data_IF_811783836986
#
_entry.id   IF_811783836986
#
_cell.length_a   1.000
_cell.length_b   1.000
_cell.length_c   1.000
_cell.angle_alpha   90.00
_cell.angle_beta   90.00
_cell.angle_gamma   90.00
#
_symmetry.space_group_name_H-M   'P 1'
#
loop_
_entity.id
_entity.type
_entity.pdbx_description
1 polymer ?
#
# COMPACT_ATOMS: atom_id res chain seq x y z
N UNK A 1 42.60 -3.16 -22.11
CA UNK A 1 41.35 -3.43 -21.52
C UNK A 1 40.92 -2.42 -20.42
N UNK A 2 41.72 -2.26 -18.96
CA UNK A 2 41.35 -1.69 -18.23
C UNK A 2 41.50 0.23 -18.80
N UNK A 3 42.22 0.86 -19.49
CA UNK A 3 42.21 1.81 -19.63
C UNK A 3 41.05 2.17 -20.73
N UNK A 4 40.74 0.88 -21.29
CA UNK A 4 39.60 1.79 -22.64
C UNK A 4 38.45 1.57 -21.36
N UNK A 5 38.30 0.71 -20.64
CA UNK A 5 37.17 0.54 -19.73
C UNK A 5 37.00 1.63 -18.95
N UNK A 6 38.22 2.62 -18.33
CA UNK A 6 38.49 3.91 -17.60
C UNK A 6 38.10 4.96 -18.81
N UNK A 7 38.41 5.16 -20.06
CA UNK A 7 38.12 5.89 -20.84
C UNK A 7 36.40 5.86 -21.48
N UNK A 8 35.92 4.79 -21.68
CA UNK A 8 34.87 4.75 -21.62
C UNK A 8 33.88 5.06 -20.49
N UNK A 9 34.02 4.94 -19.40
CA UNK A 9 33.28 5.25 -18.23
C UNK A 9 33.43 6.79 -17.82
N UNK A 10 34.46 7.32 -18.57
CA UNK A 10 34.31 9.00 -18.72
C UNK A 10 33.75 9.45 -19.24
N UNK A 11 33.54 9.24 -20.47
CA UNK A 11 32.85 9.43 -21.59
C UNK A 11 31.58 9.80 -21.40
N UNK A 12 31.21 8.17 -20.50
CA UNK A 12 29.39 7.82 -20.51
C UNK A 12 29.58 8.85 -19.00
N UNK A 13 30.07 9.84 -18.47
CA UNK A 13 29.67 10.26 -16.93
C UNK A 13 30.06 11.53 -17.66
N UNK A 14 30.49 12.02 -18.50
CA UNK A 14 30.74 13.23 -19.33
C UNK A 14 28.75 13.44 -19.76
N UNK A 15 28.66 12.49 -20.36
CA UNK A 15 27.10 12.35 -20.98
C UNK A 15 26.11 12.58 -19.93
N UNK A 16 26.52 11.69 -19.02
CA UNK A 16 24.76 11.81 -18.14
C UNK A 16 24.75 13.01 -17.47
N UNK A 17 25.92 13.28 -17.06
CA UNK A 17 26.13 15.16 -16.84
C UNK A 17 25.93 16.78 -17.79
N UNK A 18 25.95 15.94 -18.33
CA UNK A 18 25.63 17.15 -19.92
C UNK A 18 24.57 17.72 -19.57
N UNK A 19 24.49 19.20 -19.83
CA UNK A 19 23.35 19.64 -19.14
C UNK A 19 21.80 19.56 -19.77
N UNK A 20 21.55 18.93 -20.88
CA UNK A 20 20.97 18.30 -21.93
C UNK A 20 20.41 17.17 -21.66
N UNK A 21 21.06 16.23 -20.41
CA UNK A 21 20.44 15.22 -20.41
C UNK A 21 20.46 14.82 -19.06
N UNK A 22 20.96 15.89 -17.85
CA UNK A 22 20.91 15.69 -16.16
C UNK A 22 20.07 15.51 -15.33
N UNK A 23 18.95 15.86 -16.31
CA UNK A 23 17.82 16.02 -15.78
C UNK A 23 16.95 14.24 -15.92
N UNK A 24 17.30 13.59 -16.74
CA UNK A 24 16.64 12.51 -16.72
C UNK A 24 17.69 11.59 -16.19
N UNK A 25 18.94 11.96 -16.17
CA UNK A 25 19.89 11.22 -14.75
C UNK A 25 19.83 11.41 -13.66
N UNK A 26 19.41 12.52 -13.16
CA UNK A 26 18.99 12.99 -12.03
C UNK A 26 17.51 11.92 -11.43
N UNK A 27 16.67 11.97 -12.11
CA UNK A 27 14.80 11.35 -12.19
C UNK A 27 15.85 10.39 -11.47
N UNK A 28 16.83 9.26 -12.15
CA UNK A 28 16.98 7.99 -12.06
C UNK A 28 17.86 7.52 -10.89
N UNK A 29 18.31 8.47 -10.51
CA UNK A 29 18.83 9.20 -9.24
C UNK A 29 17.99 8.76 -8.19
N UNK A 30 17.29 9.77 -8.39
CA UNK A 30 16.35 10.27 -6.90
C UNK A 30 15.02 9.22 -7.53
N UNK A 31 14.95 8.33 -8.53
CA UNK A 31 13.84 7.17 -8.02
C UNK A 31 14.89 5.86 -7.18
N UNK A 32 15.72 6.06 -7.49
CA UNK A 32 16.81 4.80 -6.84
C UNK A 32 16.98 5.28 -5.07
N UNK A 33 17.13 6.42 -4.79
CA UNK A 33 17.55 6.36 -3.76
C UNK A 33 15.76 6.79 -2.91
N UNK A 34 14.79 7.45 -3.50
CA UNK A 34 13.17 7.16 -2.58
C UNK A 34 13.33 5.52 -2.68
N UNK A 35 13.40 4.95 -3.32
CA UNK A 35 13.31 3.46 -3.74
C UNK A 35 14.08 2.72 -2.40
N UNK A 36 15.10 3.20 -2.33
CA UNK A 36 15.80 2.91 -1.34
C UNK A 36 15.33 3.18 0.15
N UNK A 37 15.52 4.46 0.28
CA UNK A 37 14.59 4.34 1.60
C UNK A 37 13.40 3.93 2.37
N UNK A 38 12.40 3.67 0.82
CA UNK A 38 10.89 2.72 1.07
C UNK A 38 12.02 1.17 1.56
N UNK A 39 12.92 0.83 0.53
CA UNK A 39 12.93 -0.92 0.92
C UNK A 39 13.46 -0.84 1.99
N UNK A 40 13.96 0.06 3.20
CA UNK A 40 14.40 0.02 4.58
C UNK A 40 13.76 0.42 5.25
N UNK A 41 11.96 0.59 5.03
CA UNK A 41 10.59 0.55 5.80
C UNK A 41 10.56 1.92 6.18
N UNK A 42 11.43 3.04 6.00
CA UNK A 42 10.85 4.35 6.16
C UNK A 42 10.01 5.21 5.34
N UNK A 43 8.81 4.63 6.04
CA UNK A 43 7.58 5.51 5.24
C UNK A 43 7.66 6.70 5.12
N UNK A 44 7.45 7.59 4.26
CA UNK A 44 6.98 8.99 3.74
C UNK A 44 5.73 9.34 3.53
N UNK A 45 4.96 9.59 4.73
CA UNK A 45 3.84 9.60 4.45
C UNK A 45 3.11 11.28 3.64
N UNK A 46 3.24 10.61 2.10
CA UNK A 46 3.03 11.91 1.27
C UNK A 46 1.97 12.02 0.67
N UNK A 47 0.56 12.42 1.44
CA UNK A 47 -0.69 13.28 1.85
C UNK A 47 -1.06 13.52 0.31
N UNK A 48 -1.58 12.77 -0.63
CA UNK A 48 -2.32 12.27 -2.37
C UNK A 48 -3.58 13.74 -2.13
N UNK A 49 -4.03 13.61 -0.88
CA UNK A 49 -5.54 14.24 -0.70
C UNK A 49 -5.31 16.06 -0.80
N UNK A 50 -4.21 16.71 -0.73
CA UNK A 50 -3.47 17.89 -0.64
C UNK A 50 -3.34 18.32 -2.40
N UNK A 51 -3.20 17.15 -3.65
CA UNK A 51 -2.76 17.35 -4.87
C UNK A 51 -4.26 17.00 -5.63
N UNK A 52 -5.07 17.65 -5.33
CA UNK A 52 -7.34 17.08 -6.08
C UNK A 52 -7.05 16.51 -7.41
N UNK A 53 -8.09 15.50 -7.67
CA UNK A 53 -8.50 15.25 -8.99
C UNK A 53 -7.79 14.70 -10.24
N UNK A 54 -6.33 14.95 -9.89
CA UNK A 54 -5.63 14.59 -11.19
C UNK A 54 -4.79 13.92 -11.25
N UNK A 55 -4.84 13.23 -10.48
CA UNK A 55 -3.78 12.15 -9.46
C UNK A 55 -4.33 10.43 -9.26
N UNK A 56 -5.75 10.58 -9.50
CA UNK A 56 -7.17 9.87 -9.57
C UNK A 56 -6.79 9.11 -11.23
N UNK A 57 -6.52 10.10 -11.79
CA UNK A 57 -5.99 9.51 -13.48
C UNK A 57 -5.01 8.45 -13.74
N UNK A 58 -3.85 9.10 -12.46
CA UNK A 58 -2.34 8.55 -12.96
C UNK A 58 -2.56 6.67 -12.00
N UNK A 59 -3.77 6.71 -11.29
CA UNK A 59 -3.72 5.82 -10.05
C UNK A 59 -3.66 5.80 -9.07
N UNK A 60 -3.89 7.32 -8.50
CA UNK A 60 -3.99 7.74 -7.16
C UNK A 60 -5.14 6.63 -6.60
N UNK A 61 -5.09 6.58 -5.56
CA UNK A 61 -6.29 5.75 -4.87
C UNK A 61 -6.03 3.74 -5.46
N UNK A 62 -5.08 3.17 -5.80
CA UNK A 62 -4.85 2.02 -6.16
C UNK A 62 -3.11 1.80 -5.41
N UNK A 63 -2.39 3.14 -5.29
CA UNK A 63 -1.37 2.83 -5.12
C UNK A 63 -0.76 3.98 -4.03
N UNK A 64 0.15 3.87 -2.92
CA UNK A 64 0.54 5.10 -2.19
C UNK A 64 1.16 5.94 -3.09
N UNK A 65 1.35 7.54 -3.03
CA UNK A 65 1.81 8.65 -3.82
C UNK A 65 3.03 8.60 -4.04
N UNK A 66 4.15 8.08 -2.97
CA UNK A 66 5.22 7.59 -3.21
C UNK A 66 5.93 6.83 -4.64
N UNK A 67 5.00 5.66 -4.42
CA UNK A 67 5.23 3.99 -5.12
C UNK A 67 4.30 5.05 -6.68
N UNK A 68 3.67 5.72 -6.45
CA UNK A 68 3.46 6.22 -8.09
C UNK A 68 4.70 7.50 -8.41
N UNK A 69 4.93 7.94 -7.63
CA UNK A 69 6.05 9.32 -8.04
C UNK A 69 7.29 8.10 -8.48
N UNK A 70 7.82 7.09 -7.73
CA UNK A 70 9.34 6.33 -8.19
C UNK A 70 9.10 5.95 -9.28
N UNK A 71 7.74 5.36 -9.87
CA UNK A 71 7.40 4.88 -10.97
C UNK A 71 7.35 6.08 -12.62
N UNK A 72 6.87 6.52 -11.80
CA UNK A 72 6.95 7.94 -12.95
C UNK A 72 8.63 8.33 -13.15
N UNK A 73 9.43 8.81 -12.16
CA UNK A 73 10.73 9.03 -12.48
C UNK A 73 11.55 8.00 -12.87
N UNK A 74 11.01 6.78 -12.61
CA UNK A 74 11.90 5.53 -13.19
C UNK A 74 11.25 5.57 -15.21
N UNK A 75 9.84 5.73 -15.34
CA UNK A 75 9.51 5.90 -16.83
C UNK A 75 10.06 7.27 -17.41
N UNK A 76 9.93 8.35 -16.95
CA UNK A 76 10.52 9.75 -17.18
C UNK A 76 12.10 9.56 -17.50
N UNK A 77 12.52 9.19 -16.83
CA UNK A 77 14.23 8.77 -16.75
C UNK A 77 14.44 8.29 -18.17
N UNK A 78 13.99 7.14 -18.51
CA UNK A 78 14.14 5.84 -19.38
C UNK A 78 13.49 6.41 -20.66
N UNK A 79 12.68 7.09 -20.76
CA UNK A 79 11.78 7.77 -21.81
C UNK A 79 12.90 9.03 -22.32
N UNK A 80 12.60 9.75 -21.30
CA UNK A 80 13.93 10.87 -21.45
C UNK A 80 15.71 10.86 -22.35
N UNK A 81 15.87 9.45 -21.79
CA UNK A 81 17.12 8.72 -22.31
C UNK A 81 16.95 8.51 -23.62
N UNK A 82 16.00 7.70 -23.72
CA UNK A 82 15.82 6.78 -25.03
C UNK A 82 15.20 8.45 -26.14
N UNK A 83 14.50 9.13 -25.93
CA UNK A 83 14.35 10.39 -26.28
C UNK A 83 15.52 10.81 -26.84
N UNK A 84 16.60 10.87 -26.20
CA UNK A 84 17.94 11.77 -26.44
C UNK A 84 19.27 10.74 -27.25
N UNK A 85 18.56 9.52 -27.30
CA UNK A 85 19.34 8.35 -27.95
C UNK A 85 18.87 8.30 -29.46
N UNK A 86 17.50 9.05 -29.31
CA UNK A 86 17.08 8.87 -30.69
C UNK A 86 17.08 9.71 -31.27
N UNK A 87 17.49 11.00 -31.21
CA UNK A 87 17.74 12.37 -31.65
C UNK A 87 19.44 12.48 -31.60
N UNK A 88 20.17 12.08 -31.08
CA UNK A 88 21.37 11.91 -31.33
C UNK A 88 21.49 10.89 -32.68
N UNK A 89 20.68 9.62 -33.32
CA UNK A 89 20.49 8.66 -34.14
C UNK A 89 20.19 9.35 -35.19
N UNK A 90 19.38 10.24 -35.05
CA UNK A 90 18.21 10.80 -36.04
C UNK A 90 18.91 12.21 -37.10
N UNK A 91 19.47 12.66 -35.87
CA UNK A 91 19.62 14.46 -36.01
C UNK A 91 21.32 14.75 -35.71
N UNK A 92 22.02 14.03 -35.85
CA UNK A 92 23.50 13.57 -35.00
C UNK A 92 23.19 15.12 -34.01
N UNK A 93 22.76 15.07 -32.84
CA UNK A 93 22.59 16.05 -31.63
C UNK A 93 21.96 15.98 -30.80
N UNK A 94 21.56 16.38 -29.59
CA UNK A 94 21.11 15.69 -28.55
C UNK A 94 19.59 17.14 -28.51
N UNK A 95 18.32 16.83 -28.42
CA UNK A 95 17.40 17.85 -28.20
C UNK A 95 17.26 18.93 -26.83
N UNK A 96 17.80 20.30 -27.07
CA UNK A 96 17.62 21.04 -25.62
C UNK A 96 16.85 20.31 -24.61
N UNK A 97 17.37 20.40 -23.16
CA UNK A 97 16.43 20.32 -21.94
C UNK A 97 15.04 20.91 -22.08
N UNK A 98 14.82 22.17 -22.70
CA UNK A 98 13.76 22.86 -22.69
C UNK A 98 12.47 22.24 -23.74
N UNK A 99 12.84 21.44 -24.92
CA UNK A 99 11.67 20.28 -25.36
C UNK A 99 12.06 18.96 -24.81
N UNK A 100 12.96 18.60 -24.74
CA UNK A 100 13.05 17.22 -23.62
C UNK A 100 12.18 17.07 -23.04
N UNK A 101 12.44 17.99 -21.76
CA UNK A 101 11.93 17.67 -20.55
C UNK A 101 10.16 17.56 -20.88
N UNK A 102 10.01 18.32 -21.66
CA UNK A 102 8.20 18.43 -21.15
C UNK A 102 7.59 17.31 -22.28
N UNK A 103 8.75 17.13 -23.41
CA UNK A 103 7.68 16.05 -24.59
C UNK A 103 8.73 14.16 -23.25
N UNK A 104 9.28 14.35 -22.85
CA UNK A 104 9.46 13.08 -21.96
C UNK A 104 7.81 12.99 -20.96
N UNK A 105 8.44 13.97 -20.12
CA UNK A 105 7.15 13.98 -18.91
C UNK A 105 5.73 14.18 -19.26
N UNK A 106 5.36 14.04 -20.67
CA UNK A 106 4.22 13.92 -21.38
C UNK A 106 4.04 12.24 -21.79
N UNK A 107 5.09 12.16 -22.05
CA UNK A 107 5.16 10.62 -22.73
C UNK A 107 5.32 9.59 -21.36
N UNK A 108 5.77 9.92 -20.51
CA UNK A 108 5.60 9.40 -19.61
C UNK A 108 4.64 9.53 -18.72
N UNK A 109 4.00 10.18 -18.71
CA UNK A 109 2.24 10.00 -18.15
C UNK A 109 1.59 8.42 -18.00
N UNK A 110 1.42 8.00 -20.11
CA UNK A 110 0.75 6.92 -19.94
C UNK A 110 1.69 5.64 -19.29
N UNK A 111 2.89 5.70 -19.99
CA UNK A 111 3.71 4.70 -19.31
C UNK A 111 3.79 4.21 -17.76
N UNK A 112 3.27 5.59 -16.84
CA UNK A 112 3.50 5.37 -15.21
C UNK A 112 2.10 4.55 -14.99
N UNK A 113 0.99 5.25 -15.76
CA UNK A 113 -0.62 4.75 -15.68
C UNK A 113 -0.46 3.00 -16.29
N UNK A 114 0.26 2.77 -16.79
CA UNK A 114 0.31 1.04 -17.23
C UNK A 114 1.65 0.34 -15.87
N UNK A 115 2.53 0.93 -15.75
CA UNK A 115 3.20 0.31 -14.90
C UNK A 115 2.51 0.01 -13.34
N UNK A 116 1.50 1.59 -13.08
CA UNK A 116 0.86 1.79 -12.18
C UNK A 116 0.02 0.51 -11.72
N UNK A 117 -0.51 -0.08 -12.94
CA UNK A 117 -1.74 -0.88 -13.31
C UNK A 117 -1.18 -2.38 -12.89
N UNK A 118 -0.02 -2.51 -13.19
CA UNK A 118 0.80 -4.20 -13.19
C UNK A 118 1.16 -4.25 -11.60
N UNK A 119 1.84 -3.24 -11.13
CA UNK A 119 1.86 -3.06 -9.94
C UNK A 119 1.11 -3.32 -9.19
N UNK A 120 -0.37 -2.92 -9.18
CA UNK A 120 -1.08 -2.44 -8.19
C UNK A 120 -1.70 -3.87 -7.79
N UNK A 121 -1.86 -4.83 -8.56
CA UNK A 121 -1.93 -6.53 -7.96
C UNK A 121 -1.21 -7.04 -6.86
N UNK A 122 0.59 -6.43 -7.06
CA UNK A 122 1.50 -7.44 -6.32
C UNK A 122 1.68 -6.61 -4.95
N UNK A 123 1.14 -5.13 -5.13
CA UNK A 123 0.90 -4.62 -3.74
C UNK A 123 0.07 -5.25 -2.07
N UNK A 124 0.14 -5.79 -1.13
CA UNK A 124 -0.93 -5.76 -0.50
C UNK A 124 -1.46 -4.49 -0.06
N UNK A 125 -2.96 -4.29 -0.85
CA UNK A 125 -3.57 -3.18 0.02
C UNK A 125 -3.34 -3.73 1.60
N UNK A 126 -2.90 -2.22 2.06
CA UNK A 126 -3.58 -1.28 3.34
C UNK A 126 -5.01 -1.92 3.42
N UNK A 127 -5.78 -3.14 3.49
CA UNK A 127 -6.58 -3.26 4.34
C UNK A 127 -6.53 -2.94 5.74
N UNK A 128 -6.83 -1.73 5.66
CA UNK A 128 -7.26 -0.45 6.88
C UNK A 128 -8.48 -1.31 7.57
N UNK A 129 -8.16 -2.15 8.84
CA UNK A 129 -8.77 -3.12 9.49
C UNK A 129 -10.62 -2.78 9.20
N UNK A 130 -10.97 -2.37 8.37
CA UNK A 130 -12.32 -1.66 8.34
C UNK A 130 -13.22 -2.55 7.58
N UNK A 131 -13.10 -3.94 7.36
CA UNK A 131 -13.31 -5.16 6.40
C UNK A 131 -13.39 -6.17 7.26
N UNK A 132 -12.25 -6.76 8.16
CA UNK A 132 -12.02 -7.39 8.97
C UNK A 132 -12.87 -7.43 9.95
N UNK A 133 -13.00 -6.56 10.43
CA UNK A 133 -14.44 -6.52 12.01
C UNK A 133 -15.60 -7.18 11.31
N UNK A 134 -16.07 -6.82 10.44
CA UNK A 134 -17.49 -7.63 9.74
C UNK A 134 -17.01 -9.04 9.91
N UNK A 135 -16.28 -9.24 9.13
CA UNK A 135 -15.96 -10.83 8.89
C UNK A 135 -15.26 -11.71 10.69
N UNK A 136 -15.31 -11.09 11.59
CA UNK A 136 -15.66 -11.41 13.03
C UNK A 136 -17.30 -11.97 13.32
N UNK A 137 -18.31 -11.65 12.93
CA UNK A 137 -19.52 -11.71 12.86
C UNK A 137 -19.80 -13.05 12.48
N UNK A 138 -20.28 -14.30 13.38
CA UNK A 138 -20.13 -15.41 13.46
C UNK A 138 -19.20 -16.20 13.93
N UNK A 139 -18.34 -15.42 14.51
CA UNK A 139 -17.07 -15.77 15.73
C UNK A 139 -17.38 -15.62 16.97
N UNK A 140 -16.64 -16.83 17.79
CA UNK A 140 -16.84 -16.87 19.09
C UNK A 140 -15.54 -16.09 19.88
N UNK A 141 -16.62 -15.16 20.98
CA UNK A 141 -15.36 -14.46 21.27
C UNK A 141 -15.85 -15.01 22.94
N UNK A 142 -14.55 -14.31 24.02
CA UNK A 142 -14.64 -14.11 24.98
C UNK A 142 -14.27 -12.89 26.40
N UNK A 143 -15.42 -12.60 26.98
CA UNK A 143 -14.46 -11.08 27.71
C UNK A 143 -13.68 -11.74 28.46
N UNK A 144 -12.65 -10.28 28.60
CA UNK A 144 -11.46 -10.01 28.93
C UNK A 144 -11.80 -9.24 30.13
N UNK A 145 -12.21 -8.25 29.73
CA UNK A 145 -12.67 -6.94 31.30
C UNK A 145 -13.82 -6.55 31.11
N UNK A 146 -14.50 -6.99 32.20
CA UNK A 146 -15.40 -6.36 32.53
C UNK A 146 -16.54 -7.00 32.36
N UNK A 147 -17.86 -7.03 32.67
CA UNK A 147 -19.53 -7.16 32.41
C UNK A 147 -20.01 -6.53 31.60
N UNK A 148 -20.18 -7.63 30.39
CA UNK A 148 -21.64 -6.98 29.17
C UNK A 148 -22.48 -6.81 29.54
N UNK A 149 -23.19 -5.72 29.74
CA UNK A 149 -24.66 -5.38 29.65
C UNK A 149 -25.30 -4.45 28.52
N UNK A 150 -26.94 -4.34 28.37
CA UNK A 150 -27.13 -3.41 27.86
C UNK A 150 -26.90 -1.66 27.93
N UNK A 151 -26.48 -1.40 27.08
CA UNK A 151 -26.06 -0.08 27.03
C UNK A 151 -24.52 0.19 28.02
N UNK A 152 -23.91 -1.28 28.59
CA UNK A 152 -22.61 -1.40 29.24
C UNK A 152 -21.67 -2.26 28.54
N UNK A 153 -20.97 -1.99 27.25
CA UNK A 153 -20.25 -2.85 26.25
C UNK A 153 -19.08 -3.29 27.42
N UNK A 154 -18.62 -4.37 27.04
CA UNK A 154 -17.25 -4.84 27.39
C UNK A 154 -15.92 -5.26 26.80
N UNK A 155 -14.82 -5.70 27.10
CA UNK A 155 -14.00 -5.96 26.09
C UNK A 155 -13.99 -7.54 25.77
N UNK A 156 -14.06 -8.38 24.66
CA UNK A 156 -13.54 -9.24 24.57
C UNK A 156 -12.76 -9.69 23.71
N UNK A 157 -12.00 -10.92 23.55
CA UNK A 157 -11.21 -11.19 22.87
C UNK A 157 -11.95 -12.30 21.69
N UNK A 158 -11.80 -11.90 20.41
CA UNK A 158 -12.07 -13.20 19.31
C UNK A 158 -10.96 -12.85 18.56
N UNK A 159 -11.22 -14.28 17.76
CA UNK A 159 -9.94 -14.99 16.65
C UNK A 159 -10.50 -14.98 15.76
N UNK A 160 -9.79 -14.64 14.97
CA UNK A 160 -10.24 -14.80 13.13
C UNK A 160 -10.25 -15.57 12.52
N UNK A 161 -10.37 -15.81 11.10
CA UNK A 161 -9.95 -17.58 10.48
C UNK A 161 -8.72 -17.83 10.47
N UNK A 162 -7.40 -16.64 10.82
CA UNK A 162 -5.88 -16.51 10.58
C UNK A 162 -5.53 -16.70 11.69
N UNK A 163 -6.14 -16.82 13.29
CA UNK A 163 -5.51 -17.27 13.95
C UNK A 163 -5.12 -15.76 14.85
N UNK A 164 -5.57 -14.54 14.25
CA UNK A 164 -5.02 -13.05 14.73
C UNK A 164 -6.45 -13.08 15.99
N UNK A 165 -5.88 -12.40 17.06
CA UNK A 165 -6.46 -11.99 18.59
C UNK A 165 -7.05 -10.38 17.75
N UNK A 166 -8.13 -10.37 17.79
CA UNK A 166 -9.14 -8.88 17.99
C UNK A 166 -9.61 -8.53 19.33
N UNK A 167 -9.23 -7.34 20.08
CA UNK A 167 -10.26 -6.86 20.92
C UNK A 167 -11.27 -6.29 20.53
N UNK A 168 -12.73 -6.58 21.11
CA UNK A 168 -13.75 -5.37 20.12
C UNK A 168 -14.74 -5.15 21.73
N UNK A 169 -15.79 -5.01 21.44
CA UNK A 169 -16.47 -4.05 22.12
C UNK A 169 -17.58 -5.13 21.98
N UNK A 170 -18.21 -5.80 23.04
CA UNK A 170 -19.51 -6.54 23.14
C UNK A 170 -20.62 -6.38 24.11
N UNK A 171 -21.79 -6.19 23.56
CA UNK A 171 -22.95 -6.04 23.93
C UNK A 171 -24.42 -7.03 24.09
N UNK A 172 -25.00 -7.60 25.04
CA UNK A 172 -25.85 -8.68 24.80
C UNK A 172 -26.90 -7.94 24.29
N UNK A 173 -27.09 -9.22 23.00
CA UNK A 173 -28.53 -9.33 22.25
C UNK A 173 -29.43 -8.86 22.73
N UNK A 174 -29.80 -9.61 23.55
CA UNK A 174 -30.86 -9.69 24.58
C UNK A 174 -30.91 -9.39 26.18
N UNK A 175 -31.86 -9.21 26.91
CA UNK A 175 -31.90 -8.76 28.11
C UNK A 175 -30.86 -9.69 28.93
N UNK A 176 -29.76 -9.12 29.52
CA UNK A 176 -28.79 -10.28 30.55
C UNK A 176 -27.57 -9.47 31.06
N UNK A 177 -26.66 -10.36 31.18
CA UNK A 177 -25.31 -10.07 31.74
C UNK A 177 -24.49 -10.94 31.37
N UNK A 178 -23.37 -10.69 30.75
CA UNK A 178 -22.31 -11.98 30.07
C UNK A 178 -20.96 -11.70 30.93
N UNK A 179 -20.12 -12.24 31.50
CA UNK A 179 -19.01 -11.94 31.80
C UNK A 179 -18.19 -13.02 31.16
N UNK A 180 -16.41 -12.99 32.14
CA UNK A 180 -15.66 -13.86 31.55
C UNK A 180 -15.74 -15.52 31.31
N UNK A 181 -16.40 -15.88 31.78
CA UNK A 181 -16.91 -17.36 31.54
C UNK A 181 -18.20 -17.35 30.87
N UNK A 182 -18.63 -16.78 30.01
CA UNK A 182 -19.41 -16.92 28.87
C UNK A 182 -18.84 -16.93 27.37
N UNK A 183 -18.85 -18.27 26.56
CA UNK A 183 -18.79 -18.47 25.58
C UNK A 183 -20.06 -17.89 24.87
N UNK A 184 -19.33 -16.49 23.93
CA UNK A 184 -20.33 -15.85 23.28
C UNK A 184 -19.54 -15.76 21.41
N UNK A 185 -21.00 -16.13 20.94
CA UNK A 185 -21.04 -15.62 19.29
C UNK A 185 -20.99 -13.95 19.16
N UNK A 186 -20.66 -13.45 18.21
CA UNK A 186 -20.88 -12.47 17.64
C UNK A 186 -21.89 -12.47 16.61
N UNK A 187 -23.09 -12.20 16.86
CA UNK A 187 -23.61 -11.99 15.58
C UNK A 187 -24.56 -10.73 14.87
N UNK A 188 -23.80 -9.79 15.43
CA UNK A 188 -24.22 -8.41 14.81
C UNK A 188 -23.05 -7.23 14.98
N UNK A 189 -22.87 -6.18 14.40
CA UNK A 189 -22.19 -5.24 14.59
C UNK A 189 -23.03 -3.71 14.64
N UNK A 190 -23.29 -3.08 15.65
CA UNK A 190 -23.52 -1.86 15.81
C UNK A 190 -22.80 -0.53 15.63
N UNK A 191 -21.94 -0.01 14.72
CA UNK A 191 -20.86 0.52 14.91
C UNK A 191 -20.00 -0.10 15.17
N UNK A 192 -19.38 0.49 16.47
CA UNK A 192 -18.18 -0.24 16.96
C UNK A 192 -18.21 -0.99 18.30
N UNK A 193 -19.70 -1.46 18.17
CA UNK A 193 -20.13 -2.51 19.34
C UNK A 193 -20.56 -3.67 18.73
N UNK A 194 -20.47 -4.93 18.78
CA UNK A 194 -20.59 -6.08 18.59
C UNK A 194 -21.92 -7.03 19.59
N UNK A 195 -23.08 -7.13 19.13
CA UNK A 195 -24.01 -7.47 19.15
C UNK A 195 -23.88 -9.35 19.68
N UNK A 196 -24.09 -9.73 21.09
CA UNK A 196 -23.14 -11.09 21.26
C UNK A 196 -24.62 -11.90 21.59
N UNK A 197 -24.64 -13.22 21.49
CA UNK A 197 -25.41 -14.11 22.29
C UNK A 197 -24.72 -15.35 22.98
N UNK A 198 -24.97 -15.35 24.02
CA UNK A 198 -24.45 -16.88 24.72
C UNK A 198 -24.65 -18.05 24.14
N UNK A 199 -23.61 -19.01 23.86
CA UNK A 199 -23.38 -20.30 23.40
C UNK A 199 -23.51 -21.15 24.01
N UNK A 200 -24.51 -22.43 24.78
CA UNK A 200 -24.18 -23.01 25.58
C UNK A 200 -23.08 -23.97 24.90
N UNK A 201 -21.85 -24.56 25.62
CA UNK A 201 -20.59 -25.43 25.40
C UNK A 201 -21.64 -26.47 24.64
N UNK A 202 -21.32 -27.12 23.19
CA UNK A 202 -21.95 -28.20 22.62
C UNK A 202 -22.11 -29.60 22.97
N UNK A 203 -23.67 -29.66 23.69
CA UNK A 203 -23.84 -30.85 24.36
C UNK A 203 -23.23 -32.80 23.57
N UNK A 204 -22.96 -31.74 22.56
CA UNK A 204 -22.62 -33.59 21.90
C UNK A 204 -20.78 -33.32 22.03
N UNK A 205 -20.26 -32.21 22.59
CA UNK A 205 -18.58 -32.48 22.06
C UNK A 205 -18.45 -33.70 22.88
N UNK A 206 -18.77 -34.30 24.38
CA UNK A 206 -18.61 -35.14 24.89
C UNK A 206 -18.76 -36.45 24.41
N UNK A 207 -19.81 -36.55 23.80
CA UNK A 207 -19.79 -38.18 23.28
C UNK A 207 -19.07 -38.48 21.77
N UNK A 208 -18.03 -37.63 21.03
CA UNK A 208 -16.82 -38.02 20.60
C UNK A 208 -15.54 -38.73 21.40
N UNK A 209 -15.38 -38.92 22.54
CA UNK A 209 -14.28 -39.14 23.46
C UNK A 209 -14.41 -40.40 24.69
N UNK A 210 -14.98 -40.76 24.22
CA UNK A 210 -15.54 -42.35 24.82
C UNK A 210 -15.56 -43.40 23.97
#
# INVERSE_FOLDING_TARGET
MVVIVSALGVLMLDFLLDGDVVAFSLALVAMIAVGAVQAIGLDADADADAMGGGLDWLNAGRLPLLMLLVVFLAVFGMVGLALQQAALALADGVLPWVAAVPAAAVLALPGTRLAGRLLAPILPRDETTAVALESLVGRRARIVVGVARPGSPARARVTDAHGQAHFVMVEPAAAGEHDERAELLLVAREGDVFRVVEVDPDPFGEARNG
#
